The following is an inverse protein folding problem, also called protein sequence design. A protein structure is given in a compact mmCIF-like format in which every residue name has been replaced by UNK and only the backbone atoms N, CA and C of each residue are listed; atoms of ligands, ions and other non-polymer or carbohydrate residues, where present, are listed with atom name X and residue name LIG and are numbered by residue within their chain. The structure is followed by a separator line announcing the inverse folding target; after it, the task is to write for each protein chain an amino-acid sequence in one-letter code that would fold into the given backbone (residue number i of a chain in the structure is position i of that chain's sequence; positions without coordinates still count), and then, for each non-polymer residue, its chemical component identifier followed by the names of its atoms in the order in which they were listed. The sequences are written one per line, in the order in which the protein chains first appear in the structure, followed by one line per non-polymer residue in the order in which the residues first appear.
data_IF_324632739327
#
_entry.id   IF_324632739327
#
_cell.length_a   1.000
_cell.length_b   1.000
_cell.length_c   1.000
_cell.angle_alpha   90.00
_cell.angle_beta   90.00
_cell.angle_gamma   90.00
#
_symmetry.space_group_name_H-M   'P 1'
#
loop_
_entity.id
_entity.type
_entity.pdbx_description
1 polymer ?
#
# COMPACT_ATOMS: atom_id res chain seq x y z
N UNK A 1 40.09 -9.66 -26.99
CA UNK A 1 38.60 -10.64 -27.38
C UNK A 1 37.23 -9.86 -26.47
N UNK A 2 36.54 -9.09 -26.82
CA UNK A 2 35.35 -8.65 -26.46
C UNK A 2 34.29 -9.97 -26.48
N UNK A 3 34.28 -10.54 -24.79
CA UNK A 3 33.47 -11.94 -25.04
C UNK A 3 31.78 -10.96 -24.89
N UNK A 4 31.21 -11.38 -25.55
CA UNK A 4 30.08 -10.91 -25.27
C UNK A 4 29.16 -11.77 -24.55
N UNK A 5 28.97 -10.95 -23.71
CA UNK A 5 27.85 -11.72 -22.31
C UNK A 5 26.51 -11.81 -22.94
N UNK A 6 25.61 -12.53 -23.05
CA UNK A 6 24.26 -12.69 -23.09
C UNK A 6 23.24 -12.61 -21.89
N UNK A 7 23.00 -11.83 -21.29
CA UNK A 7 21.77 -11.64 -20.27
C UNK A 7 20.72 -11.82 -20.00
N UNK A 8 19.81 -12.42 -20.01
CA UNK A 8 18.17 -12.58 -19.96
C UNK A 8 17.73 -11.64 -18.67
N UNK A 9 17.16 -10.82 -19.32
CA UNK A 9 16.28 -9.78 -18.27
C UNK A 9 14.64 -9.77 -18.97
N UNK A 10 14.31 -9.87 -17.53
CA UNK A 10 12.69 -9.78 -17.35
C UNK A 10 12.55 -8.60 -18.10
N UNK A 11 11.35 -8.27 -18.53
CA UNK A 11 10.39 -6.84 -18.55
C UNK A 11 10.38 -5.82 -17.62
N UNK A 12 10.55 -6.51 -16.42
CA UNK A 12 10.37 -5.91 -14.79
C UNK A 12 11.87 -5.49 -14.23
N UNK A 13 12.96 -6.51 -14.66
CA UNK A 13 13.62 -5.82 -14.25
C UNK A 13 14.37 -4.84 -15.52
N UNK A 14 13.97 -4.63 -16.78
CA UNK A 14 13.80 -3.51 -17.32
C UNK A 14 13.50 -2.27 -17.21
N UNK A 15 12.12 -2.24 -16.91
CA UNK A 15 11.34 -1.27 -16.31
C UNK A 15 11.69 -0.64 -15.05
N UNK A 16 12.38 -1.13 -13.86
CA UNK A 16 12.85 -0.52 -13.35
C UNK A 16 13.93 -0.34 -13.16
N UNK A 17 14.82 -0.61 -13.72
CA UNK A 17 16.18 0.40 -14.24
C UNK A 17 16.31 1.21 -15.23
N UNK A 18 14.82 1.24 -16.11
CA UNK A 18 14.80 2.96 -16.75
C UNK A 18 13.85 3.50 -15.77
N UNK A 19 13.18 2.95 -14.68
CA UNK A 19 12.13 4.08 -13.98
C UNK A 19 13.49 4.76 -13.05
N UNK A 20 14.38 4.11 -12.28
CA UNK A 20 15.55 4.48 -11.42
C UNK A 20 16.06 5.55 -12.25
N UNK A 21 17.00 4.98 -13.37
CA UNK A 21 17.61 5.85 -14.48
C UNK A 21 17.04 7.20 -14.67
N UNK A 22 16.02 6.99 -15.07
CA UNK A 22 15.05 8.86 -15.25
C UNK A 22 14.62 9.56 -14.10
N UNK A 23 15.21 8.87 -13.14
CA UNK A 23 14.15 9.28 -11.87
C UNK A 23 12.84 9.62 -11.73
N UNK A 24 11.91 8.48 -12.07
CA UNK A 24 10.61 8.68 -12.27
C UNK A 24 10.08 8.49 -10.94
N UNK A 25 8.92 9.71 -10.86
CA UNK A 25 8.10 9.88 -9.65
C UNK A 25 7.19 8.42 -9.70
N UNK A 26 6.85 8.11 -10.72
CA UNK A 26 5.56 6.31 -10.92
C UNK A 26 6.26 5.57 -11.48
N UNK A 27 6.32 4.72 -11.32
CA UNK A 27 6.48 3.39 -12.50
C UNK A 27 5.36 2.45 -12.41
N UNK A 28 4.65 2.49 -13.42
CA UNK A 28 3.54 1.86 -13.27
C UNK A 28 3.58 0.14 -14.53
N UNK A 29 3.41 -1.04 -13.88
CA UNK A 29 3.25 -2.12 -13.90
C UNK A 29 1.92 -2.75 -14.56
N UNK A 30 1.51 -2.80 -15.54
CA UNK A 30 -0.07 -3.65 -16.32
C UNK A 30 0.60 -4.73 -16.49
N UNK A 31 0.26 -5.49 -15.71
CA UNK A 31 -0.22 -7.24 -15.31
C UNK A 31 -1.08 -7.89 -15.91
N UNK A 32 -1.29 -9.06 -16.06
CA UNK A 32 -2.49 -9.56 -16.22
C UNK A 32 -3.47 -9.64 -14.82
N UNK A 33 -2.88 -10.17 -13.83
CA UNK A 33 -3.48 -10.37 -12.00
C UNK A 33 -3.97 -8.93 -12.01
N UNK A 34 -5.18 -8.85 -11.00
CA UNK A 34 -5.43 -7.62 -10.46
C UNK A 34 -4.52 -6.97 -9.58
N UNK A 35 -3.09 -7.18 -8.78
CA UNK A 35 -2.67 -6.67 -8.32
C UNK A 35 -1.38 -7.52 -7.45
N UNK A 36 -1.29 -7.61 -6.38
CA UNK A 36 -0.44 -8.05 -5.04
C UNK A 36 -1.59 -8.80 -4.48
N UNK A 37 -1.62 -9.98 -4.41
CA UNK A 37 -3.06 -11.04 -3.47
C UNK A 37 -1.76 -11.17 -1.98
N UNK A 38 -2.53 -11.04 -1.02
CA UNK A 38 -2.17 -12.03 0.19
C UNK A 38 -2.45 -13.71 0.13
N UNK A 39 -2.09 -14.13 0.90
CA UNK A 39 -2.31 -15.86 0.97
C UNK A 39 -3.01 -16.08 1.08
N UNK A 40 -4.46 -15.49 1.30
CA UNK A 40 -5.94 -15.55 1.19
C UNK A 40 -6.65 -15.51 -0.15
N UNK A 41 -6.16 -14.61 -1.12
CA UNK A 41 -6.42 -14.66 -2.38
C UNK A 41 -7.19 -13.25 -2.19
N UNK A 42 -6.88 -12.37 -1.12
CA UNK A 42 -7.13 -11.23 -1.09
C UNK A 42 -6.49 -10.23 -1.80
N UNK A 43 -6.74 -8.44 -2.68
CA UNK A 43 -6.17 -8.08 -3.13
C UNK A 43 -5.21 -6.55 -2.05
N UNK A 44 -4.21 -6.99 -1.97
CA UNK A 44 -3.42 -5.85 -1.51
C UNK A 44 -3.54 -4.43 -1.94
N UNK A 45 -4.14 -3.08 -1.87
CA UNK A 45 -4.11 -1.92 -2.47
C UNK A 45 -3.00 -1.21 -1.85
N UNK A 46 -3.01 -1.06 -0.96
CA UNK A 46 -1.44 -0.43 -0.50
C UNK A 46 -0.30 -1.23 0.04
N UNK A 47 1.11 -0.98 -0.05
CA UNK A 47 2.17 -1.74 0.75
C UNK A 47 3.25 -0.31 0.89
N UNK A 48 3.64 -0.44 2.15
CA UNK A 48 4.78 0.29 2.17
C UNK A 48 6.20 -0.64 1.89
N UNK A 49 7.20 0.05 1.45
CA UNK A 49 8.47 -0.50 0.77
C UNK A 49 9.06 -2.12 1.57
N UNK A 50 8.83 -1.30 3.17
CA UNK A 50 9.24 -2.68 4.41
C UNK A 50 7.91 -3.65 4.21
N UNK A 51 6.57 -3.24 4.60
CA UNK A 51 5.53 -4.22 4.66
C UNK A 51 5.89 -5.30 2.86
N UNK A 52 6.31 -4.43 2.40
CA UNK A 52 6.06 -5.56 0.51
C UNK A 52 7.60 -6.41 1.02
N UNK A 53 8.63 -6.10 1.50
CA UNK A 53 10.03 -6.97 2.31
C UNK A 53 9.22 -8.02 2.95
N UNK A 54 8.97 -7.67 3.72
CA UNK A 54 7.98 -8.29 4.81
C UNK A 54 7.41 -9.79 4.21
N UNK A 55 6.14 -9.28 3.16
CA UNK A 55 5.58 -10.18 2.47
C UNK A 55 7.03 -11.43 1.60
N UNK A 56 8.09 -10.54 1.08
CA UNK A 56 8.90 -11.37 0.78
C UNK A 56 9.71 -12.20 1.49
N UNK A 57 10.08 -11.80 2.55
CA UNK A 57 11.06 -12.38 3.44
C UNK A 57 10.62 -13.52 3.65
N UNK A 58 9.39 -13.56 4.30
CA UNK A 58 8.30 -14.39 4.93
C UNK A 58 7.26 -15.02 3.91
N UNK A 59 7.84 -15.16 2.76
CA UNK A 59 7.02 -16.09 1.66
C UNK A 59 5.71 -15.51 1.58
N UNK A 60 5.30 -15.03 2.09
CA UNK A 60 3.44 -14.68 2.04
C UNK A 60 3.35 -14.51 0.27
N UNK A 61 4.16 -14.06 -0.44
CA UNK A 61 3.59 -13.23 -1.33
C UNK A 61 3.62 -14.55 -2.34
N UNK A 62 2.56 -14.49 -3.42
CA UNK A 62 2.13 -15.57 -3.64
C UNK A 62 3.53 -15.74 -5.13
N UNK A 63 3.81 -16.83 -5.65
CA UNK A 63 5.10 -17.05 -6.26
C UNK A 63 5.59 -16.43 -7.53
N UNK A 64 4.14 -16.82 -7.72
CA UNK A 64 4.70 -16.33 -9.14
C UNK A 64 4.47 -14.34 -9.33
N UNK A 65 4.12 -13.82 -7.92
CA UNK A 65 4.05 -12.27 -7.87
C UNK A 65 5.47 -11.97 -7.27
N UNK A 66 6.48 -12.42 -6.85
CA UNK A 66 7.68 -12.56 -5.92
C UNK A 66 8.66 -11.61 -6.99
N UNK A 67 8.57 -11.64 -8.38
CA UNK A 67 9.36 -11.21 -8.58
C UNK A 67 9.04 -9.48 -9.29
N UNK A 68 7.75 -9.40 -9.42
CA UNK A 68 7.68 -8.30 -9.48
C UNK A 68 7.00 -7.23 -8.46
N UNK A 69 6.60 -7.82 -7.39
CA UNK A 69 6.82 -7.26 -5.73
C UNK A 69 8.18 -6.85 -5.49
N UNK A 70 9.07 -7.69 -5.88
CA UNK A 70 11.29 -7.64 -5.69
C UNK A 70 11.27 -6.30 -6.44
N UNK A 71 10.81 -6.24 -7.82
CA UNK A 71 11.07 -4.98 -8.92
C UNK A 71 10.84 -3.75 -8.36
N UNK A 72 9.06 -3.91 -7.65
CA UNK A 72 8.26 -2.33 -7.54
C UNK A 72 8.91 -2.21 -6.21
N UNK A 73 9.54 -3.02 -5.04
CA UNK A 73 10.34 -2.38 -3.72
C UNK A 73 11.46 -1.77 -4.36
N UNK A 74 12.28 -2.64 -5.30
CA UNK A 74 13.71 -2.14 -5.70
C UNK A 74 14.06 -0.69 -6.18
N UNK A 75 12.89 -0.34 -7.07
CA UNK A 75 12.57 0.87 -7.44
C UNK A 75 11.91 1.85 -6.63
N UNK A 76 11.18 1.46 -5.68
CA UNK A 76 10.86 2.75 -4.56
C UNK A 76 12.48 3.07 -3.70
N UNK A 77 12.77 1.76 -3.17
CA UNK A 77 14.35 2.36 -2.27
C UNK A 77 14.82 2.84 -3.06
N UNK A 78 14.74 3.05 -4.33
CA UNK A 78 15.92 3.10 -5.27
C UNK A 78 15.55 4.88 -5.89
N UNK A 79 14.41 5.65 -5.73
CA UNK A 79 14.14 6.78 -5.77
C UNK A 79 12.90 6.96 -6.73
N UNK A 80 12.52 5.80 -7.18
CA UNK A 80 11.21 6.19 -7.68
C UNK A 80 10.14 6.30 -6.48
N UNK A 81 9.33 7.37 -6.47
CA UNK A 81 8.76 7.90 -5.37
C UNK A 81 7.09 6.55 -5.21
N UNK A 82 7.01 6.18 -6.14
CA UNK A 82 5.95 4.98 -6.09
C UNK A 82 5.41 3.96 -7.19
N UNK A 83 5.77 3.06 -7.03
CA UNK A 83 5.51 1.50 -8.10
C UNK A 83 4.04 1.71 -8.07
N UNK A 84 3.54 1.55 -8.78
CA UNK A 84 1.75 1.12 -9.18
C UNK A 84 1.48 -0.29 -10.15
N UNK A 85 1.18 -1.50 -9.52
CA UNK A 85 0.63 -3.08 -9.96
C UNK A 85 -0.40 -2.67 -10.61
N UNK A 86 -1.45 -2.84 -11.54
CA UNK A 86 -2.43 -2.89 -12.24
C UNK A 86 -2.71 -4.25 -13.02
N UNK A 87 -4.08 -3.95 -12.76
CA UNK A 87 -4.79 -4.83 -14.02
C UNK A 87 -4.58 -4.58 -15.44
N UNK A 88 -3.73 -5.24 -16.44
CA UNK A 88 -4.82 -4.94 -18.07
C UNK A 88 -5.76 -5.50 -18.25
N UNK A 89 -6.34 -6.51 -17.75
CA UNK A 89 -7.34 -6.98 -18.17
C UNK A 89 -9.18 -6.15 -17.79
N UNK A 90 -8.69 -5.61 -16.54
CA UNK A 90 -10.07 -4.35 -16.10
C UNK A 90 -9.74 -3.05 -17.02
N UNK A 91 -10.64 -2.98 -18.04
CA UNK A 91 -10.88 -1.96 -18.39
C UNK A 91 -11.09 -0.51 -17.43
N UNK A 92 -10.21 0.44 -18.03
CA UNK A 92 -10.17 1.61 -17.28
C UNK A 92 -8.94 1.83 -15.96
N UNK A 93 -8.72 0.84 -15.89
CA UNK A 93 -7.86 0.62 -14.42
C UNK A 93 -6.58 1.61 -14.60
N UNK A 94 -5.76 2.05 -15.51
CA UNK A 94 -5.11 2.90 -15.57
C UNK A 94 -5.53 4.40 -15.42
N UNK A 95 -7.21 4.92 -16.26
CA UNK A 95 -7.15 5.79 -15.92
C UNK A 95 -7.73 6.05 -14.66
N UNK A 96 -8.32 5.24 -13.92
CA UNK A 96 -8.72 5.40 -12.55
C UNK A 96 -7.52 5.62 -11.68
N UNK A 97 -6.68 4.66 -11.52
CA UNK A 97 -5.27 5.05 -11.14
C UNK A 97 -4.83 6.27 -11.04
N UNK A 98 -5.13 7.20 -12.75
CA UNK A 98 -4.41 8.29 -13.09
C UNK A 98 -4.74 9.64 -12.72
N UNK A 99 -6.62 9.11 -12.24
CA UNK A 99 -7.44 10.28 -12.28
C UNK A 99 -8.48 9.97 -10.91
N UNK A 100 -8.17 8.95 -9.79
CA UNK A 100 -8.93 8.98 -9.13
C UNK A 100 -7.80 8.73 -7.94
N UNK A 101 -9.00 8.73 -6.28
CA UNK A 101 -7.96 9.14 -5.13
C UNK A 101 -7.62 7.31 -4.73
N UNK A 102 -8.72 6.54 -5.42
CA UNK A 102 -8.89 5.41 -4.69
C UNK A 102 -7.37 4.66 -5.73
N UNK A 103 -7.36 4.88 -6.76
CA UNK A 103 -6.62 4.18 -7.09
C UNK A 103 -7.43 3.09 -7.96
N UNK A 104 -6.07 1.66 -8.39
CA UNK A 104 -6.40 0.45 -8.79
C UNK A 104 -5.08 -0.22 -8.90
N UNK A 105 -5.75 -1.57 -8.37
CA UNK A 105 -4.20 -2.59 -8.17
C UNK A 105 -3.90 -2.46 -7.03
N UNK A 106 -2.42 -2.67 -6.85
CA UNK A 106 -1.58 -2.54 -5.74
C UNK A 106 -0.60 -1.09 -5.90
N UNK A 107 -0.35 -0.74 -4.71
CA UNK A 107 0.42 0.39 -4.72
C UNK A 107 1.53 0.32 -3.61
N UNK A 108 3.02 0.42 -4.43
CA UNK A 108 4.16 0.20 -3.50
C UNK A 108 4.89 1.61 -2.94
N UNK A 109 5.13 2.21 -2.01
CA UNK A 109 5.42 3.38 -1.75
C UNK A 109 6.64 3.25 -0.71
N UNK A 110 7.76 4.42 -0.83
CA UNK A 110 8.75 4.00 0.27
C UNK A 110 8.07 4.19 2.00
N UNK A 111 6.90 4.89 2.49
CA UNK A 111 6.67 4.77 3.68
C UNK A 111 5.01 4.58 3.33
N UNK A 112 4.70 3.87 4.41
CA UNK A 112 3.39 3.26 4.66
C UNK A 112 2.18 4.75 4.35
N UNK A 113 1.11 4.23 3.53
CA UNK A 113 0.20 5.21 3.24
C UNK A 113 -0.98 5.27 4.79
N UNK A 114 -0.66 7.17 5.14
CA UNK A 114 -1.67 7.34 6.25
C UNK A 114 -2.82 8.35 5.45
N UNK A 115 -3.71 7.72 5.53
CA UNK A 115 -5.35 8.44 5.08
C UNK A 115 -5.91 9.11 6.26
N UNK A 116 -6.35 10.44 6.45
CA UNK A 116 -6.57 11.01 7.26
C UNK A 116 -8.48 11.08 7.01
N UNK A 117 -9.11 10.86 7.64
CA UNK A 117 -10.13 10.97 7.45
C UNK A 117 -11.72 11.39 8.07
N UNK A 118 -12.87 11.51 8.29
CA UNK A 118 -13.65 12.15 9.41
C UNK A 118 -13.94 10.68 10.20
N UNK A 119 -14.48 10.09 11.16
CA UNK A 119 -14.48 9.19 11.94
C UNK A 119 -15.96 8.83 11.52
N UNK A 120 -16.76 7.93 11.71
CA UNK A 120 -17.72 7.21 11.22
C UNK A 120 -17.98 6.65 12.77
N UNK A 121 -19.72 6.91 12.41
CA UNK A 121 -20.64 5.62 14.11
C UNK A 121 -19.44 3.94 14.16
N UNK A 122 -19.33 3.41 13.21
CA UNK A 122 -18.12 2.45 13.08
C UNK A 122 -16.89 2.66 14.12
N UNK A 123 -16.49 3.79 14.33
CA UNK A 123 -15.06 4.26 14.69
C UNK A 123 -14.83 4.04 15.94
N UNK A 124 -16.15 4.73 16.70
CA UNK A 124 -16.33 4.61 18.07
C UNK A 124 -15.98 3.44 19.19
N UNK A 125 -15.64 2.27 18.56
CA UNK A 125 -15.25 1.29 19.26
C UNK A 125 -14.08 1.22 19.54
N UNK A 126 -12.96 1.88 18.57
CA UNK A 126 -11.70 1.75 17.95
C UNK A 126 -11.23 3.58 19.00
N UNK A 127 -11.90 4.66 19.12
CA UNK A 127 -12.10 5.55 19.74
C UNK A 127 -12.24 5.52 20.85
N UNK A 128 -12.79 4.93 21.10
CA UNK A 128 -13.40 4.19 23.07
C UNK A 128 -12.16 3.32 23.50
N UNK A 129 -11.29 2.60 22.97
CA UNK A 129 -10.52 1.54 22.84
C UNK A 129 -8.86 2.84 23.39
N UNK A 130 -9.02 3.18 22.11
CA UNK A 130 -7.59 4.53 22.46
C UNK A 130 -7.23 5.29 23.29
N UNK A 131 -8.70 6.19 23.53
CA UNK A 131 -8.64 7.05 24.68
C UNK A 131 -8.93 6.39 26.06
N UNK A 132 -9.27 5.35 26.28
CA UNK A 132 -9.66 4.28 27.77
C UNK A 132 -8.27 4.95 28.83
N UNK A 133 -7.28 4.77 28.00
CA UNK A 133 -5.91 4.56 29.26
C UNK A 133 -5.93 6.17 29.65
N UNK A 134 -5.68 7.11 28.62
CA UNK A 134 -5.80 8.26 28.93
C UNK A 134 -7.04 8.98 29.98
N UNK A 135 -8.16 8.49 29.77
CA UNK A 135 -9.32 8.18 30.95
C UNK A 135 -8.73 8.18 31.96
N UNK A 136 -8.41 6.63 32.18
CA UNK A 136 -8.09 6.06 33.22
C UNK A 136 -6.80 6.88 34.29
N UNK A 137 -5.92 7.41 33.04
CA UNK A 137 -4.64 8.57 33.65
C UNK A 137 -4.94 9.75 33.91
N UNK A 138 -6.33 9.94 33.76
CA UNK A 138 -6.84 11.55 34.59
C UNK A 138 -6.64 12.31 33.56
N UNK A 139 -5.94 11.90 32.14
CA UNK A 139 -5.17 13.07 30.87
C UNK A 139 -6.67 13.82 30.42
N UNK A 140 -7.71 12.94 30.44
CA UNK A 140 -9.02 12.72 29.22
C UNK A 140 -10.20 12.99 30.59
N UNK A 141 -10.61 13.85 30.05
CA UNK A 141 -12.54 13.61 31.00
C UNK A 141 -13.45 12.25 30.37
N UNK A 142 -13.89 11.36 31.22
CA UNK A 142 -14.36 10.36 31.15
C UNK A 142 -15.84 10.98 30.12
N UNK A 143 -15.67 10.22 28.80
CA UNK A 143 -17.03 11.00 27.84
C UNK A 143 -17.67 9.43 27.84
N UNK A 144 -19.02 9.47 27.44
CA UNK A 144 -19.54 8.32 27.64
C UNK A 144 -19.80 8.32 26.16
N UNK A 145 -20.21 6.76 25.50
CA UNK A 145 -20.98 6.18 24.45
C UNK A 145 -21.35 7.51 23.84
N UNK A 146 -22.11 7.81 24.32
CA UNK A 146 -23.29 9.03 23.11
C UNK A 146 -23.02 9.94 23.16
N UNK A 147 -21.98 10.50 24.02
CA UNK A 147 -21.19 11.78 23.37
C UNK A 147 -20.63 11.47 22.35
N UNK A 148 -19.57 10.61 21.97
CA UNK A 148 -18.89 10.31 21.38
C UNK A 148 -19.52 10.01 19.53
N UNK A 149 -20.84 9.19 19.99
CA UNK A 149 -22.06 9.01 18.81
C UNK A 149 -22.02 10.66 18.70
N UNK A 150 -22.48 11.33 19.08
CA UNK A 150 -23.11 12.47 19.20
C UNK A 150 -22.20 13.53 18.35
N UNK A 151 -20.79 13.37 18.51
CA UNK A 151 -19.57 14.08 18.33
C UNK A 151 -18.64 13.57 17.57
N UNK A 152 -19.41 12.58 16.66
CA UNK A 152 -18.18 11.61 15.61
C UNK A 152 -18.04 12.50 14.98
N UNK A 153 -18.45 13.99 14.21
CA UNK A 153 -17.89 14.36 13.33
C UNK A 153 -17.14 15.25 13.41
N UNK A 154 -16.50 15.55 14.46
CA UNK A 154 -15.25 16.26 14.93
C UNK A 154 -14.06 15.46 15.12
N UNK A 155 -14.24 14.27 15.16
CA UNK A 155 -12.96 13.58 15.29
C UNK A 155 -12.34 13.08 13.73
N UNK A 156 -10.95 12.97 14.01
CA UNK A 156 -10.12 13.06 12.73
C UNK A 156 -9.52 11.24 12.82
N UNK A 157 -9.89 10.24 11.73
CA UNK A 157 -8.73 9.63 11.82
C UNK A 157 -8.04 8.82 11.31
N UNK A 158 -6.38 8.99 11.96
CA UNK A 158 -5.28 8.75 10.96
C UNK A 158 -5.46 7.23 10.65
N UNK A 159 -5.75 6.95 9.76
CA UNK A 159 -6.18 5.40 9.35
C UNK A 159 -4.40 5.34 8.48
N UNK A 160 -3.66 3.73 9.13
CA UNK A 160 -3.03 3.32 8.81
C UNK A 160 -3.34 2.09 7.76
N UNK A 161 -3.11 1.85 6.87
CA UNK A 161 -3.81 0.22 6.00
C UNK A 161 -3.13 -1.22 6.46
N UNK A 162 -3.56 -1.29 7.68
CA UNK A 162 -3.26 -2.62 7.73
C UNK A 162 -3.94 -3.68 7.66
N UNK A 163 -4.61 -3.84 6.88
CA UNK A 163 -5.33 -4.99 6.03
C UNK A 163 -4.00 -5.90 5.65
N UNK A 164 -2.95 -6.03 5.88
CA UNK A 164 -1.99 -6.78 5.79
C UNK A 164 -1.35 -8.11 7.17
N UNK A 165 -2.04 -7.84 8.00
CA UNK A 165 -1.46 -8.03 9.49
C UNK A 165 -2.63 -8.95 10.35
N UNK A 166 -3.86 -9.34 10.26
CA UNK A 166 -4.81 -10.91 10.45
C UNK A 166 -5.02 -11.62 10.33
#
# INVERSE_FOLDING_TARGET
SLSAKTFSLSMGDIAEAAAIALAAEKLIYVVEQEGILNEHGTLISNLSAQEARELLDNQRAQPNQRRLLQSAVNAVEKQVQRTQILSGRQDGSLIRELFTRHGAGTSVARAAFMTIRQAQSSDISAITTLIRPLEDEGVLLRRGREHLENHIGEFSMLEHDRQIYR
#
